data_IF_308210492640
#
_entry.id   IF_308210492640
#
_cell.length_a   1.000
_cell.length_b   1.000
_cell.length_c   1.000
_cell.angle_alpha   90.00
_cell.angle_beta   90.00
_cell.angle_gamma   90.00
#
_symmetry.space_group_name_H-M   'P 1'
#
loop_
_entity.id
_entity.type
_entity.pdbx_description
1 polymer ?
#
# COMPACT_ATOMS: atom_id res chain seq x y z
N UNK A 1 -23.36 26.66 54.35
CA UNK A 1 -23.85 28.31 53.84
C UNK A 1 -22.89 28.57 52.56
N UNK A 2 -23.06 28.75 51.58
CA UNK A 2 -22.30 28.90 50.24
C UNK A 2 -23.67 29.39 49.08
N UNK A 3 -23.48 30.22 48.78
CA UNK A 3 -24.17 30.95 47.39
C UNK A 3 -24.08 30.84 46.18
N UNK A 4 -24.84 30.27 45.19
CA UNK A 4 -24.51 30.21 43.96
C UNK A 4 -24.39 31.34 42.98
N UNK A 5 -23.49 32.29 42.40
CA UNK A 5 -23.50 33.00 41.57
C UNK A 5 -24.24 32.64 40.33
N UNK A 6 -25.58 33.17 39.93
CA UNK A 6 -25.70 33.07 38.46
C UNK A 6 -25.13 34.31 37.84
N UNK A 7 -24.48 33.58 36.75
CA UNK A 7 -23.85 34.46 35.07
C UNK A 7 -25.04 34.34 34.28
N UNK A 8 -26.05 35.22 33.95
CA UNK A 8 -26.80 35.10 32.72
C UNK A 8 -25.70 35.92 31.59
N UNK A 9 -25.39 35.13 30.48
CA UNK A 9 -24.65 35.57 29.35
C UNK A 9 -25.92 35.60 28.23
N UNK A 10 -25.98 36.46 27.56
CA UNK A 10 -26.87 37.35 26.46
C UNK A 10 -26.01 36.48 25.32
N UNK A 11 -26.52 35.46 24.68
CA UNK A 11 -26.18 34.89 23.39
C UNK A 11 -27.02 35.84 22.22
N UNK A 12 -26.02 36.89 21.67
CA UNK A 12 -26.81 37.79 20.15
C UNK A 12 -26.34 36.57 19.29
N UNK A 13 -27.19 35.97 18.57
CA UNK A 13 -27.62 35.45 17.38
C UNK A 13 -27.89 36.13 16.27
N UNK A 14 -26.35 36.69 14.96
CA UNK A 14 -26.38 37.15 13.95
C UNK A 14 -26.46 36.30 13.39
N UNK A 15 -27.23 36.52 12.40
CA UNK A 15 -27.37 35.28 11.29
C UNK A 15 -26.88 36.65 10.07
N UNK A 16 -25.86 35.32 9.39
CA UNK A 16 -25.16 35.78 8.25
C UNK A 16 -25.56 34.96 7.28
N UNK A 17 -26.35 35.47 6.45
CA UNK A 17 -27.12 35.39 5.32
C UNK A 17 -25.90 35.12 4.13
N UNK A 18 -25.59 33.91 3.61
CA UNK A 18 -24.85 33.47 3.18
C UNK A 18 -25.55 33.33 1.53
N UNK A 19 -25.40 33.96 0.57
CA UNK A 19 -25.89 34.33 -0.94
C UNK A 19 -25.11 33.06 -1.63
N UNK A 20 -25.64 31.51 -1.78
CA UNK A 20 -25.05 31.16 -2.73
C UNK A 20 -25.22 31.51 -4.60
N UNK A 21 -24.34 32.09 -4.90
CA UNK A 21 -24.25 32.71 -6.56
C UNK A 21 -23.72 31.33 -7.07
N UNK A 22 -24.38 30.19 -7.73
CA UNK A 22 -24.41 29.54 -8.37
C UNK A 22 -23.92 29.98 -9.80
N UNK A 23 -22.67 29.37 -10.05
CA UNK A 23 -21.70 29.35 -11.27
C UNK A 23 -22.02 28.16 -12.16
N UNK A 24 -22.61 28.31 -13.36
CA UNK A 24 -22.81 27.67 -13.96
C UNK A 24 -21.60 27.45 -14.96
N UNK A 25 -20.27 26.40 -14.76
CA UNK A 25 -19.25 26.59 -15.43
C UNK A 25 -19.37 25.18 -16.36
N UNK A 26 -19.89 25.72 -17.28
CA UNK A 26 -19.89 24.40 -18.32
C UNK A 26 -18.76 24.10 -18.82
N UNK A 27 -18.16 23.04 -18.22
CA UNK A 27 -16.78 22.82 -18.88
C UNK A 27 -16.86 21.99 -20.32
N UNK A 28 -16.33 22.01 -21.29
CA UNK A 28 -16.16 21.19 -22.37
C UNK A 28 -15.85 19.95 -22.68
N UNK A 29 -16.61 18.70 -22.45
CA UNK A 29 -16.06 17.18 -22.25
C UNK A 29 -15.62 17.25 -23.33
N UNK A 30 -14.17 17.29 -22.80
CA UNK A 30 -12.94 16.59 -24.31
C UNK A 30 -13.37 15.22 -24.03
N UNK A 31 -13.19 14.74 -25.56
CA UNK A 31 -13.48 13.45 -25.58
C UNK A 31 -12.54 12.86 -25.15
N UNK A 32 -12.27 12.07 -24.49
CA UNK A 32 -11.55 10.93 -24.00
C UNK A 32 -10.92 10.10 -24.83
N UNK A 33 -10.08 10.24 -25.46
CA UNK A 33 -9.36 9.32 -26.68
C UNK A 33 -9.27 7.96 -25.39
N UNK A 34 -9.26 7.13 -26.17
CA UNK A 34 -9.28 5.58 -25.84
C UNK A 34 -7.68 5.42 -25.19
N UNK A 35 -7.92 4.81 -23.99
CA UNK A 35 -6.30 4.89 -23.22
C UNK A 35 -5.73 3.66 -24.10
N UNK A 36 -4.37 3.82 -24.77
CA UNK A 36 -4.29 2.39 -25.18
C UNK A 36 -3.66 1.68 -23.79
N UNK A 37 -4.36 0.43 -23.51
CA UNK A 37 -3.41 -0.33 -22.79
C UNK A 37 -2.08 -0.57 -23.11
N UNK A 38 -1.35 0.16 -22.94
CA UNK A 38 -0.22 -0.70 -23.35
C UNK A 38 0.55 -1.11 -21.94
N UNK A 39 0.15 -2.74 -21.65
CA UNK A 39 0.84 -3.85 -20.75
C UNK A 39 2.29 -3.28 -20.53
N UNK A 40 2.09 -2.37 -19.53
CA UNK A 40 3.92 -2.21 -19.36
C UNK A 40 4.41 -4.08 -19.62
N UNK A 41 5.89 -3.64 -20.29
CA UNK A 41 6.71 -4.96 -20.82
C UNK A 41 7.06 -5.56 -19.06
N UNK A 42 7.16 -6.47 -19.27
CA UNK A 42 8.05 -7.01 -17.91
C UNK A 42 9.06 -6.59 -17.16
N UNK A 43 9.25 -5.74 -15.98
CA UNK A 43 10.28 -5.32 -15.47
C UNK A 43 11.49 -5.87 -14.96
N UNK A 44 12.30 -5.82 -15.61
CA UNK A 44 13.86 -6.56 -15.26
C UNK A 44 14.03 -6.38 -13.99
N UNK A 45 14.24 -7.19 -12.91
CA UNK A 45 14.44 -7.55 -11.47
C UNK A 45 16.49 -7.44 -11.66
N UNK A 46 16.94 -6.64 -10.43
CA UNK A 46 17.99 -6.69 -9.87
C UNK A 46 18.20 -7.31 -9.00
N UNK A 47 18.90 -8.51 -9.02
CA UNK A 47 19.17 -9.29 -7.56
C UNK A 47 19.58 -9.00 -6.48
N UNK A 48 20.85 -7.92 -7.02
CA UNK A 48 21.59 -7.29 -6.08
C UNK A 48 21.32 -6.15 -5.15
N UNK A 49 20.17 -5.91 -5.79
CA UNK A 49 19.25 -4.93 -5.15
C UNK A 49 18.14 -5.17 -4.26
N UNK A 50 17.47 -6.61 -4.84
CA UNK A 50 16.82 -7.14 -4.45
C UNK A 50 17.02 -7.72 -2.78
N UNK A 51 18.39 -8.71 -3.03
CA UNK A 51 18.93 -8.60 -1.32
C UNK A 51 19.14 -7.42 -0.34
N UNK A 52 19.26 -6.37 -0.92
CA UNK A 52 19.45 -4.87 0.17
C UNK A 52 17.48 -5.15 0.69
N UNK A 53 16.65 -5.29 -0.15
CA UNK A 53 15.21 -4.75 0.06
C UNK A 53 14.87 -6.29 0.96
N UNK A 54 14.93 -6.85 0.42
CA UNK A 54 14.55 -8.46 1.36
C UNK A 54 14.87 -8.64 2.75
N UNK A 55 15.54 -7.50 3.27
CA UNK A 55 16.19 -6.95 4.73
C UNK A 55 15.32 -7.73 5.96
N UNK A 56 13.73 -6.77 5.67
CA UNK A 56 12.65 -7.03 6.40
C UNK A 56 11.55 -7.88 6.09
N UNK A 57 12.17 -8.47 5.31
CA UNK A 57 11.63 -10.34 5.36
C UNK A 57 12.05 -11.13 5.89
N UNK A 58 13.58 -11.04 6.29
CA UNK A 58 14.10 -12.00 7.03
C UNK A 58 13.68 -13.00 7.96
N UNK A 59 13.44 -11.13 8.86
CA UNK A 59 12.55 -11.53 10.38
C UNK A 59 11.27 -12.92 10.68
N UNK A 60 10.57 -13.04 9.41
CA UNK A 60 9.27 -13.43 9.42
C UNK A 60 10.11 -14.95 8.46
N UNK A 61 10.12 -14.63 7.45
CA UNK A 61 10.43 -15.49 6.35
C UNK A 61 11.91 -16.55 6.40
N UNK A 62 13.00 -16.09 7.07
CA UNK A 62 14.06 -16.61 7.33
C UNK A 62 14.32 -16.95 5.61
N UNK A 63 14.96 -15.90 4.93
CA UNK A 63 14.72 -16.05 3.52
C UNK A 63 16.06 -17.09 2.94
N UNK A 64 16.89 -16.93 3.77
CA UNK A 64 18.56 -17.47 3.62
C UNK A 64 18.33 -18.79 5.10
N UNK A 65 18.65 -20.13 4.90
CA UNK A 65 17.97 -20.75 5.95
C UNK A 65 16.28 -21.01 6.26
N UNK A 66 15.38 -21.41 5.78
CA UNK A 66 14.46 -20.48 6.55
C UNK A 66 14.21 -21.62 7.86
N UNK A 67 13.45 -20.87 8.53
CA UNK A 67 12.89 -21.42 10.37
C UNK A 67 11.26 -20.33 9.96
N UNK A 68 10.51 -20.94 10.54
CA UNK A 68 8.96 -20.59 11.06
C UNK A 68 9.45 -20.27 12.65
N UNK A 69 9.55 -18.84 12.33
CA UNK A 69 10.09 -17.79 13.78
C UNK A 69 8.57 -17.98 14.39
N UNK A 70 7.47 -18.58 14.21
CA UNK A 70 6.13 -18.24 14.85
C UNK A 70 5.56 -19.75 14.84
N UNK A 71 6.10 -20.72 15.85
CA UNK A 71 5.16 -22.10 16.24
C UNK A 71 4.19 -21.94 15.79
N UNK A 72 3.01 -21.17 16.04
CA UNK A 72 2.07 -21.19 15.75
C UNK A 72 1.42 -20.46 14.65
N UNK A 73 1.75 -20.08 14.03
CA UNK A 73 1.93 -18.75 12.75
C UNK A 73 2.23 -19.59 11.13
N UNK A 74 2.03 -20.39 10.55
CA UNK A 74 2.94 -20.52 9.36
C UNK A 74 2.99 -19.57 8.35
N UNK A 75 4.41 -19.44 8.15
CA UNK A 75 4.86 -18.32 7.84
C UNK A 75 5.79 -18.94 6.22
N UNK A 76 5.10 -18.77 5.08
CA UNK A 76 5.90 -19.44 3.92
C UNK A 76 7.09 -19.51 3.69
N UNK A 77 7.88 -20.17 2.82
CA UNK A 77 8.49 -20.67 2.61
C UNK A 77 9.08 -19.52 1.26
N UNK A 78 9.66 -18.08 1.11
CA UNK A 78 9.88 -17.36 0.04
C UNK A 78 11.17 -18.05 -0.75
N UNK A 79 11.99 -17.95 -0.11
CA UNK A 79 12.87 -18.55 -1.19
C UNK A 79 13.03 -19.14 -1.82
N UNK A 80 13.45 -19.58 -3.10
CA UNK A 80 13.58 -20.64 -4.23
C UNK A 80 12.65 -20.85 -5.03
N UNK A 81 11.30 -20.12 -4.60
CA UNK A 81 9.96 -19.38 -5.52
C UNK A 81 10.58 -18.88 -6.35
N UNK A 82 9.53 -19.28 -7.97
CA UNK A 82 9.74 -18.53 -9.18
C UNK A 82 9.60 -16.99 -8.86
N UNK A 83 10.30 -16.52 -9.63
CA UNK A 83 10.05 -14.55 -9.88
C UNK A 83 8.86 -14.43 -10.21
N UNK A 84 8.14 -15.37 -11.49
CA UNK A 84 7.02 -14.68 -11.67
C UNK A 84 5.81 -14.59 -10.45
N UNK A 85 6.16 -16.07 -10.15
CA UNK A 85 5.03 -16.01 -8.82
C UNK A 85 5.18 -15.37 -7.85
N UNK A 86 6.33 -14.95 -7.14
CA UNK A 86 6.99 -13.52 -6.11
C UNK A 86 6.61 -12.32 -6.84
N UNK A 87 6.73 -11.97 -8.23
CA UNK A 87 5.89 -10.84 -8.41
C UNK A 87 4.58 -10.43 -8.60
N UNK A 88 3.98 -11.49 -8.59
CA UNK A 88 2.35 -11.38 -8.82
C UNK A 88 1.97 -11.73 -6.99
N UNK A 89 1.99 -12.69 -6.28
CA UNK A 89 2.30 -12.39 -5.00
C UNK A 89 2.15 -11.26 -4.23
N UNK A 90 3.53 -10.34 -4.74
CA UNK A 90 3.78 -9.13 -3.96
C UNK A 90 2.82 -8.37 -4.22
N UNK A 91 2.38 -8.16 -5.68
CA UNK A 91 1.51 -7.41 -6.70
C UNK A 91 -0.01 -7.24 -6.16
N UNK A 92 -0.01 -8.40 -5.64
CA UNK A 92 -1.67 -9.08 -5.33
C UNK A 92 -1.82 -8.78 -3.71
N UNK A 93 -1.15 -8.47 -3.07
CA UNK A 93 -1.33 -8.02 -1.69
C UNK A 93 -1.02 -6.39 -1.64
N UNK A 94 0.15 -6.08 -2.65
CA UNK A 94 -0.07 -4.68 -2.83
C UNK A 94 -1.31 -3.75 -3.42
N UNK A 95 -1.90 -4.41 -3.86
CA UNK A 95 -3.65 -4.46 -4.54
C UNK A 95 -4.47 -4.38 -3.84
N UNK A 96 -4.06 -5.35 -2.63
CA UNK A 96 -5.08 -6.00 -1.53
C UNK A 96 -6.41 -6.60 -1.77
N UNK A 97 -6.01 -7.57 -3.22
CA UNK A 97 -6.63 -8.59 -3.72
C UNK A 97 -6.37 -9.91 -3.26
N UNK A 98 -5.02 -9.87 -2.59
CA UNK A 98 -4.35 -11.22 -1.81
C UNK A 98 -4.68 -10.68 -0.30
N UNK A 99 -5.31 -11.15 0.70
CA UNK A 99 -5.59 -10.41 2.06
C UNK A 99 -4.71 -11.49 2.83
N UNK A 100 -3.99 -10.12 3.76
CA UNK A 100 -2.82 -10.83 4.87
C UNK A 100 -2.54 -9.12 4.99
N UNK A 101 -2.83 -8.58 6.23
CA UNK A 101 -2.50 -7.12 6.37
C UNK A 101 -1.07 -7.34 6.56
N UNK A 102 -0.23 -7.70 7.38
CA UNK A 102 1.00 -7.45 7.87
C UNK A 102 1.85 -7.73 5.87
N UNK A 103 1.22 -8.88 4.72
CA UNK A 103 1.99 -8.77 3.95
C UNK A 103 1.32 -7.03 2.90
N UNK A 104 0.11 -7.09 3.27
CA UNK A 104 -0.15 -5.98 2.16
C UNK A 104 0.45 -4.67 2.67
N UNK A 105 0.74 -4.46 4.28
CA UNK A 105 1.74 -3.04 4.39
C UNK A 105 2.80 -3.26 4.03
N UNK A 106 3.50 -4.30 3.61
CA UNK A 106 5.05 -4.37 3.49
C UNK A 106 5.07 -4.12 1.45
N UNK A 107 4.33 -4.67 1.50
CA UNK A 107 3.85 -4.63 -0.25
C UNK A 107 3.85 -3.02 -0.88
N UNK A 108 2.45 -2.62 0.13
CA UNK A 108 2.74 -1.39 -0.53
C UNK A 108 3.96 -0.20 -0.02
N UNK A 109 4.88 -0.88 0.15
CA UNK A 109 6.08 0.22 0.91
C UNK A 109 6.96 -0.05 -0.38
N UNK A 110 6.74 -1.25 -1.19
CA UNK A 110 7.69 -1.62 -2.31
C UNK A 110 6.94 -0.54 -3.98
N UNK A 111 7.68 -0.17 -4.84
CA UNK A 111 7.43 0.35 -6.30
C UNK A 111 7.75 -1.30 -6.47
N UNK A 112 7.13 -1.21 -7.79
CA UNK A 112 6.94 -1.92 -8.77
C UNK A 112 8.16 -2.73 -9.22
N UNK A 113 9.32 -1.91 -9.43
CA UNK A 113 10.51 -2.36 -9.69
C UNK A 113 11.25 -2.49 -8.08
N UNK A 114 11.12 -2.23 -7.19
CA UNK A 114 11.53 -3.08 -6.11
C UNK A 114 10.85 -4.60 -5.85
N UNK A 115 9.68 -4.68 -6.34
CA UNK A 115 8.92 -6.20 -6.31
C UNK A 115 9.32 -6.98 -7.04
N UNK A 116 9.84 -6.78 -8.32
CA UNK A 116 10.66 -6.79 -9.67
C UNK A 116 11.92 -7.36 -8.71
N UNK A 117 12.66 -6.35 -8.36
CA UNK A 117 13.81 -6.73 -7.82
C UNK A 117 14.11 -7.84 -6.68
N UNK A 118 13.19 -7.84 -5.64
CA UNK A 118 13.11 -8.47 -4.79
C UNK A 118 12.69 -10.53 -5.37
N UNK A 119 11.84 -10.38 -6.11
CA UNK A 119 11.53 -11.71 -6.69
C UNK A 119 12.71 -12.49 -7.80
N UNK A 120 13.56 -11.13 -8.21
CA UNK A 120 14.90 -11.56 -8.99
C UNK A 120 15.87 -11.85 -7.94
N UNK A 121 15.71 -11.54 -6.76
CA UNK A 121 16.80 -12.42 -5.56
C UNK A 121 15.99 -13.30 -4.99
N UNK A 122 15.17 -13.41 -4.73
CA UNK A 122 14.49 -14.51 -3.82
C UNK A 122 14.11 -15.55 -4.51
N UNK A 123 14.38 -15.87 -6.12
CA UNK A 123 14.06 -16.57 -6.54
C UNK A 123 15.26 -17.70 -7.23
N UNK A 124 16.45 -16.48 -6.89
CA UNK A 124 17.73 -17.89 -6.44
C UNK A 124 18.17 -18.21 -5.43
N UNK A 125 17.40 -18.12 -4.30
CA UNK A 125 17.91 -18.72 -3.04
C UNK A 125 17.69 -19.94 -3.13
N UNK A 126 18.50 -20.73 -2.08
CA UNK A 126 18.24 -22.48 -2.15
C UNK A 126 17.70 -22.41 -0.26
#
# INVERSE_FOLDING_TARGET
>A
MMRPLMIAACFVLTTAAFSASAQDAQAPAAAAAPAATTTPAPLKGDAARGKQLTYTCQGCHGVTGYKNAYPNYHVPKIGGQSELYLTNALTEYKKGTRKHPTMQAQSQSFSDQDIADIAAFLSTVK
#
